data_IF_998601202212
#
_entry.id   IF_998601202212
#
_cell.length_a   1.000
_cell.length_b   1.000
_cell.length_c   1.000
_cell.angle_alpha   90.00
_cell.angle_beta   90.00
_cell.angle_gamma   90.00
#
_symmetry.space_group_name_H-M   'P 1'
#
loop_
_entity.id
_entity.type
_entity.pdbx_description
1 polymer ?
#
# COMPACT_ATOMS: atom_id res chain seq x y z
N UNK A 1 -1.74 -10.73 -9.38
CA UNK A 1 -3.15 -11.48 -9.86
C UNK A 1 -4.37 -10.99 -9.02
N UNK A 2 -5.50 -10.77 -9.26
CA UNK A 2 -6.59 -10.44 -8.54
C UNK A 2 -7.62 -11.67 -8.46
N UNK A 3 -8.53 -11.41 -7.47
CA UNK A 3 -9.55 -12.74 -7.33
C UNK A 3 -9.89 -14.13 -7.78
N UNK A 4 -8.37 -14.34 -7.19
CA UNK A 4 -8.04 -16.08 -7.81
C UNK A 4 -8.68 -16.66 -6.36
N UNK A 5 -8.90 -17.33 -6.96
CA UNK A 5 -9.95 -18.68 -5.59
C UNK A 5 -8.79 -19.35 -5.43
N UNK A 6 -8.91 -20.56 -4.22
CA UNK A 6 -8.00 -21.53 -3.67
C UNK A 6 -7.89 -22.71 -4.53
N UNK A 7 -8.92 -23.20 -5.54
CA UNK A 7 -8.82 -24.13 -6.17
C UNK A 7 -8.02 -23.86 -7.51
N UNK A 8 -7.89 -22.77 -7.56
CA UNK A 8 -7.24 -22.25 -9.15
C UNK A 8 -5.49 -22.78 -8.83
N UNK A 9 -4.79 -22.51 -7.71
CA UNK A 9 -3.23 -22.31 -7.34
C UNK A 9 -2.89 -23.05 -8.12
N UNK A 10 -3.23 -25.01 -8.49
CA UNK A 10 -2.13 -25.66 -8.90
C UNK A 10 -2.12 -25.44 -10.54
N UNK A 11 -3.38 -25.00 -11.06
CA UNK A 11 -3.52 -24.93 -12.65
C UNK A 11 -2.40 -23.12 -12.65
N UNK A 12 -3.22 -22.20 -12.05
CA UNK A 12 -1.93 -20.99 -12.42
C UNK A 12 -0.97 -21.48 -12.33
N UNK A 13 -0.16 -22.07 -11.29
CA UNK A 13 1.19 -22.45 -10.75
C UNK A 13 1.47 -22.97 -12.25
N UNK A 14 1.29 -24.09 -12.44
CA UNK A 14 1.32 -24.69 -13.65
C UNK A 14 1.71 -23.72 -15.16
N UNK A 15 0.45 -22.96 -14.38
CA UNK A 15 1.07 -21.60 -16.08
C UNK A 15 2.06 -20.80 -16.49
N UNK A 16 1.96 -20.51 -14.53
CA UNK A 16 3.37 -19.47 -14.77
C UNK A 16 4.42 -19.96 -14.36
N UNK A 17 4.64 -21.17 -14.24
CA UNK A 17 6.14 -21.93 -14.04
C UNK A 17 7.60 -20.96 -13.61
N UNK A 18 6.54 -20.92 -12.40
CA UNK A 18 7.66 -19.56 -11.90
C UNK A 18 7.23 -19.57 -10.39
N UNK A 19 7.52 -19.15 -9.03
CA UNK A 19 6.94 -18.91 -7.59
C UNK A 19 5.85 -17.69 -7.89
N UNK A 20 5.03 -18.57 -7.60
CA UNK A 20 3.31 -17.68 -7.01
C UNK A 20 3.37 -17.49 -5.73
N UNK A 21 3.27 -16.09 -5.04
CA UNK A 21 3.02 -16.37 -3.31
C UNK A 21 1.45 -15.54 -3.62
N UNK A 22 0.28 -16.42 -2.76
CA UNK A 22 -0.62 -16.05 -2.65
C UNK A 22 -0.99 -15.22 -1.18
N UNK A 23 -1.71 -14.42 -1.15
CA UNK A 23 -1.68 -14.02 -0.09
C UNK A 23 -3.71 -13.72 0.15
N UNK A 24 -4.20 -14.50 1.13
CA UNK A 24 -6.03 -14.61 1.60
C UNK A 24 -6.42 -13.25 1.80
N UNK A 25 -7.75 -13.11 1.32
CA UNK A 25 -8.08 -11.90 1.60
C UNK A 25 -9.63 -12.46 1.66
N UNK A 26 -9.73 -11.68 3.09
CA UNK A 26 -10.98 -11.85 3.46
C UNK A 26 -11.84 -10.83 3.96
N UNK A 27 -13.03 -10.43 3.17
CA UNK A 27 -13.96 -9.32 3.02
C UNK A 27 -14.36 -8.99 4.71
N UNK A 28 -14.70 -7.87 5.36
CA UNK A 28 -14.85 -7.85 6.32
C UNK A 28 -15.28 -6.28 7.10
N UNK A 29 -16.42 -6.02 8.18
CA UNK A 29 -16.05 -4.82 8.68
C UNK A 29 -16.47 -4.63 9.77
N UNK A 30 -15.71 -3.29 9.89
CA UNK A 30 -15.46 -3.17 11.61
C UNK A 30 -16.88 -3.04 12.26
N UNK A 31 -17.17 -3.58 13.16
CA UNK A 31 -18.50 -3.38 14.10
C UNK A 31 -18.07 -2.20 15.05
N UNK A 32 -17.31 -2.96 15.61
CA UNK A 32 -16.57 -1.67 17.27
C UNK A 32 -15.27 -1.96 16.94
N UNK A 33 -14.86 -0.57 17.89
CA UNK A 33 -13.17 -0.84 17.69
C UNK A 33 -13.11 -0.22 19.44
N UNK A 34 -12.80 -0.92 20.43
CA UNK A 34 -12.54 -0.46 21.69
C UNK A 34 -14.33 -0.62 22.56
N UNK A 35 -15.31 -1.08 22.08
CA UNK A 35 -16.55 -1.02 22.55
C UNK A 35 -16.93 0.27 22.21
N UNK A 36 -16.36 0.99 20.82
CA UNK A 36 -17.14 2.02 19.92
C UNK A 36 -17.58 1.70 18.93
N UNK A 37 -19.12 1.90 18.67
CA UNK A 37 -19.48 1.43 17.08
C UNK A 37 -18.10 2.14 15.95
N UNK A 38 -18.35 1.53 14.69
CA UNK A 38 -17.19 2.40 14.06
C UNK A 38 -18.00 3.43 13.27
N UNK A 39 -18.94 3.51 13.06
CA UNK A 39 -19.67 4.63 12.87
C UNK A 39 -19.55 6.31 13.19
N UNK A 40 -19.33 5.50 15.15
CA UNK A 40 -19.28 6.76 15.74
C UNK A 40 -17.48 6.89 15.83
N UNK A 41 -16.94 6.43 15.39
CA UNK A 41 -15.59 7.05 15.20
C UNK A 41 -15.09 8.06 14.50
N UNK A 42 -14.23 8.89 14.68
CA UNK A 42 -14.22 9.67 14.10
C UNK A 42 -12.29 10.03 13.93
N UNK A 43 -11.82 9.43 13.05
CA UNK A 43 -10.68 9.18 12.41
C UNK A 43 -9.97 10.69 12.32
N UNK A 44 -8.62 10.42 12.08
CA UNK A 44 -7.80 11.69 12.04
C UNK A 44 -8.24 12.34 10.53
N UNK A 45 -7.66 13.36 10.45
CA UNK A 45 -7.45 14.00 9.05
C UNK A 45 -6.43 13.14 8.45
N UNK A 46 -7.11 12.76 6.85
CA UNK A 46 -6.48 12.17 6.17
C UNK A 46 -6.32 10.43 6.10
N UNK A 47 -7.41 10.42 7.35
CA UNK A 47 -7.59 8.81 7.08
C UNK A 47 -9.06 8.50 6.41
N UNK A 48 -9.04 6.89 6.15
CA UNK A 48 -10.50 6.80 5.43
C UNK A 48 -11.50 6.50 6.47
N UNK A 49 -12.66 6.04 5.87
CA UNK A 49 -14.01 6.00 6.39
C UNK A 49 -13.67 5.00 7.42
N UNK A 50 -13.85 4.22 8.65
CA UNK A 50 -14.04 3.08 9.47
C UNK A 50 -14.93 2.18 9.51
N UNK A 51 -16.09 3.02 8.98
CA UNK A 51 -17.40 1.93 8.16
C UNK A 51 -17.26 0.96 6.83
N UNK A 52 -16.28 1.40 6.39
CA UNK A 52 -15.77 0.42 5.18
C UNK A 52 -15.72 -1.18 4.81
N UNK A 53 -15.86 -1.61 4.09
CA UNK A 53 -15.49 -2.80 3.91
C UNK A 53 -13.64 -3.00 3.69
N UNK A 54 -13.14 -3.93 5.03
CA UNK A 54 -11.57 -4.00 4.64
C UNK A 54 -11.54 -5.39 4.25
N UNK A 55 -10.44 -5.96 4.15
CA UNK A 55 -9.50 -6.84 3.52
C UNK A 55 -8.41 -7.22 4.67
N UNK A 56 -8.79 -8.06 5.77
CA UNK A 56 -8.17 -9.13 6.54
C UNK A 56 -7.65 -10.14 5.68
N UNK A 57 -6.20 -10.68 6.32
CA UNK A 57 -5.43 -11.64 5.85
C UNK A 57 -5.11 -12.56 7.02
N UNK A 58 -4.19 -13.47 6.91
CA UNK A 58 -3.88 -14.15 7.83
C UNK A 58 -2.57 -14.66 7.31
N UNK A 59 -1.57 -14.92 8.21
CA UNK A 59 -0.22 -15.44 8.23
C UNK A 59 0.83 -15.86 8.97
N UNK A 60 1.30 -16.72 9.22
CA UNK A 60 2.58 -17.20 10.29
C UNK A 60 3.48 -16.32 10.91
N UNK A 61 4.01 -15.47 9.47
CA UNK A 61 5.34 -14.64 9.76
C UNK A 61 5.04 -13.07 9.65
N UNK A 62 5.55 -12.36 10.17
CA UNK A 62 5.50 -10.86 9.38
C UNK A 62 5.78 -11.31 7.82
N UNK A 63 5.29 -10.02 6.89
CA UNK A 63 5.53 -10.08 5.80
C UNK A 63 6.88 -9.28 5.54
N UNK A 64 7.63 -9.56 4.23
CA UNK A 64 8.94 -8.91 4.05
C UNK A 64 8.82 -7.17 3.96
N UNK A 65 7.44 -7.17 3.75
CA UNK A 65 7.77 -5.23 3.53
C UNK A 65 7.03 -4.57 4.83
N UNK A 66 7.39 -5.48 6.10
CA UNK A 66 6.60 -4.80 7.13
C UNK A 66 7.69 -5.59 8.36
N UNK A 67 7.35 -4.53 9.85
CA UNK A 67 7.76 -4.75 10.19
C UNK A 67 7.36 -4.40 11.84
N UNK A 68 7.78 -5.07 12.60
CA UNK A 68 6.43 -5.05 14.37
C UNK A 68 7.19 -3.87 15.16
N UNK A 69 6.60 -3.15 15.32
CA UNK A 69 6.83 -1.56 16.45
C UNK A 69 6.24 -2.20 17.53
N UNK A 70 5.36 -2.80 18.16
CA UNK A 70 5.35 -3.09 19.44
C UNK A 70 4.45 -4.63 19.30
N UNK A 71 4.73 -5.00 20.31
CA UNK A 71 4.16 -6.60 20.48
C UNK A 71 4.06 -6.92 22.17
N UNK A 72 3.27 -7.73 22.38
CA UNK A 72 3.29 -8.23 23.89
C UNK A 72 4.42 -9.38 24.46
N UNK A 73 4.98 -9.69 23.37
CA UNK A 73 6.17 -11.03 23.70
C UNK A 73 6.96 -10.24 22.38
N UNK A 74 8.25 -10.50 22.84
CA UNK A 74 9.39 -10.14 22.06
C UNK A 74 9.45 -10.28 20.92
N UNK A 75 8.61 -9.51 19.95
CA UNK A 75 9.07 -9.32 18.12
C UNK A 75 7.91 -10.26 17.68
N UNK A 76 7.20 -10.83 18.38
CA UNK A 76 6.17 -12.00 17.79
C UNK A 76 4.90 -10.86 17.44
N UNK A 77 4.36 -11.67 15.98
CA UNK A 77 3.46 -11.28 14.98
C UNK A 77 1.95 -11.48 16.04
N UNK A 78 2.00 -12.62 16.76
CA UNK A 78 0.77 -12.82 17.76
C UNK A 78 1.25 -13.63 19.24
N UNK A 79 1.14 -13.04 20.39
CA UNK A 79 0.99 -13.93 21.43
C UNK A 79 -0.65 -14.23 21.94
N UNK A 80 0.44 -15.45 22.47
CA UNK A 80 -0.98 -16.57 22.79
C UNK A 80 -1.97 -14.82 24.02
N UNK A 81 -3.53 -15.42 24.13
CA UNK A 81 -4.01 -14.42 25.21
C UNK A 81 -4.86 -15.67 25.94
N UNK A 82 -4.92 -15.48 27.35
CA UNK A 82 -5.43 -15.85 28.53
C UNK A 82 -6.66 -16.03 28.59
N UNK A 83 -7.37 -16.20 26.87
CA UNK A 83 -8.81 -15.48 26.95
C UNK A 83 -9.53 -16.66 27.63
N UNK A 84 -10.47 -15.98 28.79
CA UNK A 84 -11.56 -16.88 29.46
C UNK A 84 -12.44 -17.27 28.45
N UNK A 85 -12.55 -16.23 26.98
CA UNK A 85 -13.70 -16.68 25.90
C UNK A 85 -12.75 -17.07 24.94
N UNK A 86 -12.32 -18.33 24.81
CA UNK A 86 -12.52 -18.82 23.12
C UNK A 86 -12.42 -18.36 21.48
N UNK A 87 -14.06 -17.10 22.05
CA UNK A 87 -13.86 -16.49 20.65
C UNK A 87 -12.84 -15.32 20.54
N UNK A 88 -12.25 -14.39 21.34
CA UNK A 88 -10.99 -13.53 21.39
C UNK A 88 -9.86 -14.41 20.82
N UNK A 89 -9.59 -13.64 19.74
CA UNK A 89 -8.10 -13.94 18.97
C UNK A 89 -7.51 -13.29 18.60
N UNK A 90 -5.50 -13.62 18.95
CA UNK A 90 -4.66 -12.41 18.67
C UNK A 90 -4.94 -11.70 17.41
N UNK A 91 -4.45 -10.82 17.68
CA UNK A 91 -4.48 -9.91 16.79
C UNK A 91 -3.16 -9.09 16.04
N UNK A 92 -2.81 -8.75 14.99
CA UNK A 92 -1.94 -7.92 14.57
C UNK A 92 -2.23 -6.29 13.67
N UNK A 93 -2.29 -5.58 14.06
CA UNK A 93 -2.84 -4.35 13.37
C UNK A 93 -1.81 -3.44 12.71
N UNK A 94 -1.75 -3.25 10.94
CA UNK A 94 -1.27 -1.97 11.05
C UNK A 94 -1.28 -0.48 11.96
N UNK A 95 0.10 0.29 12.12
CA UNK A 95 0.12 1.62 12.77
C UNK A 95 -0.87 2.24 12.33
N UNK A 96 -0.98 2.60 11.22
CA UNK A 96 -2.39 3.14 10.15
C UNK A 96 -4.31 3.29 10.27
N UNK A 97 -4.09 1.61 10.72
CA UNK A 97 -5.40 0.98 11.34
C UNK A 97 -5.60 1.33 12.46
N UNK A 98 -4.63 1.70 13.47
CA UNK A 98 -4.98 1.56 14.95
C UNK A 98 -5.07 2.79 14.93
N UNK A 99 -4.33 4.17 14.44
CA UNK A 99 -4.79 5.48 14.15
C UNK A 99 -6.21 5.34 13.71
N UNK A 100 -6.81 4.89 12.53
CA UNK A 100 -7.87 4.97 12.34
C UNK A 100 -9.03 4.47 12.81
N UNK A 101 -8.79 3.13 13.90
CA UNK A 101 -9.60 3.25 14.71
C UNK A 101 -9.75 3.64 16.27
N UNK A 102 -8.72 4.44 16.50
CA UNK A 102 -8.39 5.25 17.81
C UNK A 102 -7.94 3.83 19.07
N UNK A 103 -7.13 2.63 18.48
CA UNK A 103 -7.37 1.56 19.22
C UNK A 103 -6.05 1.43 19.46
N UNK A 104 -5.35 0.98 20.70
CA UNK A 104 -4.03 0.55 20.83
C UNK A 104 -3.67 -0.74 21.77
N UNK A 105 -2.47 -1.21 21.64
CA UNK A 105 -2.39 -2.52 22.44
C UNK A 105 -2.94 -3.09 23.28
N UNK A 106 -3.75 -3.82 23.07
CA UNK A 106 -4.67 -4.89 23.98
C UNK A 106 -6.05 -4.83 24.07
N UNK A 107 -5.99 -3.53 22.81
CA UNK A 107 -7.95 -3.08 22.64
C UNK A 107 -8.43 -4.43 21.88
N UNK A 108 -9.61 -4.11 21.55
CA UNK A 108 -10.32 -5.19 20.93
C UNK A 108 -11.28 -4.60 19.97
N UNK A 109 -10.99 -5.55 18.46
CA UNK A 109 -12.05 -4.94 17.59
C UNK A 109 -12.25 -5.98 16.84
N UNK A 110 -14.12 -5.63 16.95
CA UNK A 110 -15.10 -6.75 16.09
C UNK A 110 -15.29 -6.53 14.92
N UNK A 111 -15.35 -7.70 14.26
CA UNK A 111 -15.20 -7.76 12.70
C UNK A 111 -16.74 -8.47 12.20
N UNK A 112 -17.29 -8.49 11.24
CA UNK A 112 -18.54 -8.84 10.92
C UNK A 112 -17.42 -9.44 9.45
N UNK A 113 -17.79 -10.69 9.32
CA UNK A 113 -17.57 -11.69 7.82
C UNK A 113 -19.06 -12.09 7.93
N UNK A 114 -19.46 -11.74 6.92
CA UNK A 114 -20.40 -12.39 6.35
C UNK A 114 -21.75 -12.73 7.40
N UNK A 115 -21.93 -11.57 8.19
CA UNK A 115 -22.78 -12.08 9.66
C UNK A 115 -22.07 -13.19 10.52
N UNK A 116 -20.63 -13.75 10.47
CA UNK A 116 -20.29 -14.34 11.22
C UNK A 116 -19.13 -12.51 12.09
N UNK A 117 -19.69 -13.20 13.62
CA UNK A 117 -18.58 -12.38 14.32
C UNK A 117 -17.29 -12.78 14.61
N UNK A 118 -16.13 -11.88 14.58
CA UNK A 118 -14.83 -12.22 14.93
C UNK A 118 -13.83 -10.94 15.98
N UNK A 119 -13.61 -11.57 17.01
CA UNK A 119 -13.20 -10.49 18.20
C UNK A 119 -11.80 -10.65 18.11
N UNK A 120 -10.82 -9.69 17.79
CA UNK A 120 -9.55 -9.69 17.92
C UNK A 120 -8.95 -8.80 18.47
N UNK A 121 -8.08 -9.52 19.84
CA UNK A 121 -7.77 -8.62 20.33
C UNK A 121 -5.85 -8.27 20.15
N UNK A 122 -5.97 -6.87 20.35
CA UNK A 122 -4.30 -6.34 19.48
C UNK A 122 -3.45 -7.06 20.81
N UNK A 123 -2.44 -7.88 19.72
CA UNK A 123 -1.24 -8.37 20.53
C UNK A 123 0.22 -8.22 19.68
N UNK A 124 0.23 -7.49 18.88
CA UNK A 124 0.78 -6.52 18.18
C UNK A 124 0.76 -5.32 16.79
N UNK A 125 1.53 -4.37 16.61
CA UNK A 125 1.17 -3.32 15.98
C UNK A 125 2.34 -2.93 14.95
N UNK A 126 1.91 -3.22 13.33
CA UNK A 126 2.78 -3.01 12.88
C UNK A 126 2.86 -1.92 11.87
N UNK A 127 4.24 -1.54 11.37
CA UNK A 127 4.47 -0.69 10.35
C UNK A 127 4.95 -1.06 9.14
N UNK A 128 4.58 -0.22 7.94
CA UNK A 128 5.35 -0.69 6.63
C UNK A 128 6.46 -0.02 6.20
N UNK A 129 7.25 -0.91 5.56
CA UNK A 129 8.76 -0.11 4.67
C UNK A 129 8.22 0.53 3.51
N UNK A 130 8.61 2.30 3.63
CA UNK A 130 8.07 3.05 2.02
C UNK A 130 9.16 2.28 0.98
N UNK A 131 8.27 1.19 1.07
CA UNK A 131 9.79 0.71 -0.62
C UNK A 131 8.74 -0.03 -1.33
N UNK A 132 8.47 0.45 -2.85
CA UNK A 132 7.76 0.38 -3.64
C UNK A 132 6.04 -0.32 -3.07
N UNK A 133 5.37 -1.00 -4.59
CA UNK A 133 4.16 -1.60 -4.71
C UNK A 133 3.90 -2.68 -4.16
N UNK A 134 4.13 -3.20 -2.59
CA UNK A 134 3.71 -4.23 -2.34
C UNK A 134 2.18 -4.40 -1.30
N UNK A 135 1.84 -5.17 -1.50
CA UNK A 135 0.52 -5.98 -0.43
C UNK A 135 1.02 -5.71 0.65
N UNK A 136 0.10 -5.24 2.01
CA UNK A 136 -0.23 -4.74 2.81
C UNK A 136 -1.42 -5.26 3.34
N UNK A 137 -1.69 -5.48 4.48
CA UNK A 137 -3.02 -5.98 5.18
C UNK A 137 -3.12 -5.19 6.54
N UNK A 138 -4.27 -4.45 6.80
CA UNK A 138 -4.42 -3.80 8.19
C UNK A 138 -4.52 -4.77 9.52
N UNK A 139 -5.18 -5.75 8.77
CA UNK A 139 -5.76 -6.80 9.91
C UNK A 139 -4.90 -8.10 9.55
N UNK A 140 -4.24 -9.06 10.49
CA UNK A 140 -3.67 -10.34 10.35
C UNK A 140 -4.57 -10.82 11.65
N UNK A 141 -4.50 -12.50 11.20
CA UNK A 141 -4.74 -12.91 11.89
C UNK A 141 -3.86 -14.45 11.88
N UNK A 142 -3.52 -15.35 12.92
CA UNK A 142 -3.24 -16.84 12.74
C UNK A 142 -4.08 -17.18 11.76
N UNK A 143 -3.87 -18.15 10.89
CA UNK A 143 -4.28 -18.92 9.77
C UNK A 143 -5.45 -19.83 10.07
N UNK A 144 -5.20 -20.51 11.37
CA UNK A 144 -5.80 -21.27 12.55
C UNK A 144 -7.28 -20.56 12.60
N UNK A 145 -7.57 -19.21 12.83
CA UNK A 145 -8.92 -18.20 12.31
C UNK A 145 -9.52 -17.78 11.30
N UNK A 146 -8.88 -17.62 10.31
CA UNK A 146 -9.70 -17.69 8.91
C UNK A 146 -9.33 -18.47 7.72
N UNK A 147 -8.40 -19.41 7.96
CA UNK A 147 -8.67 -20.23 6.93
C UNK A 147 -9.72 -20.63 6.29
N UNK A 148 -10.73 -20.82 7.26
CA UNK A 148 -11.98 -21.29 6.90
C UNK A 148 -12.90 -20.86 6.05
N UNK A 149 -12.74 -19.53 6.22
CA UNK A 149 -13.77 -18.00 6.15
C UNK A 149 -13.47 -18.05 4.48
N UNK A 150 -14.93 -17.78 4.27
CA UNK A 150 -14.87 -17.38 2.72
C UNK A 150 -14.13 -16.44 2.17
N UNK A 151 -13.11 -16.89 1.11
CA UNK A 151 -11.57 -15.52 1.11
C UNK A 151 -11.64 -16.24 -0.42
N UNK A 152 -11.04 -14.54 -0.82
CA UNK A 152 -10.47 -14.31 -2.59
C UNK A 152 -8.64 -14.44 -1.95
N UNK A 153 -8.02 -15.05 -3.26
CA UNK A 153 -6.81 -14.50 -3.36
C UNK A 153 -5.79 -13.60 -4.00
N UNK A 154 -5.44 -12.41 -3.54
CA UNK A 154 -4.21 -11.50 -4.28
C UNK A 154 -3.35 -12.09 -4.18
N UNK A 155 -2.92 -12.48 -5.75
CA UNK A 155 -1.37 -13.20 -6.08
C UNK A 155 -0.27 -12.43 -6.63
N UNK A 156 1.02 -12.41 -6.21
CA UNK A 156 2.13 -12.44 -6.81
C UNK A 156 3.05 -13.13 -7.93
N UNK A 157 3.89 -12.88 -8.78
CA UNK A 157 4.40 -13.65 -9.34
C UNK A 157 6.05 -12.60 -9.68
N UNK A 158 7.14 -12.68 -10.10
CA UNK A 158 7.89 -12.64 -10.88
C UNK A 158 8.27 -13.52 -11.68
N UNK A 159 8.65 -12.67 -13.06
CA UNK A 159 8.62 -13.40 -14.57
C UNK A 159 9.06 -12.38 -15.27
N UNK A 160 9.62 -13.11 -16.52
CA UNK A 160 10.47 -12.19 -17.18
C UNK A 160 9.85 -11.32 -18.25
N UNK A 161 10.18 -10.43 -18.72
CA UNK A 161 8.88 -9.17 -19.03
C UNK A 161 8.62 -9.60 -20.41
N UNK A 162 9.23 -10.29 -21.48
CA UNK A 162 9.16 -10.69 -22.63
C UNK A 162 7.85 -11.94 -22.32
N UNK A 163 7.75 -12.78 -21.44
CA UNK A 163 6.80 -13.51 -20.78
C UNK A 163 5.68 -13.31 -20.79
N UNK A 164 5.21 -11.85 -19.94
CA UNK A 164 4.03 -11.29 -19.70
C UNK A 164 2.90 -11.56 -20.56
N UNK A 165 3.00 -10.78 -21.54
CA UNK A 165 1.88 -10.69 -22.74
C UNK A 165 1.28 -12.45 -23.06
N UNK A 166 2.16 -13.27 -22.92
CA UNK A 166 1.28 -14.70 -23.03
C UNK A 166 0.76 -15.58 -21.96
N UNK A 167 1.21 -15.17 -20.70
CA UNK A 167 1.01 -15.42 -19.77
C UNK A 167 -0.15 -14.50 -19.75
N UNK A 168 -0.49 -13.40 -19.54
CA UNK A 168 -1.77 -12.98 -19.42
C UNK A 168 -3.03 -13.61 -20.18
N UNK A 169 -2.53 -13.37 -21.61
CA UNK A 169 -3.17 -14.21 -22.46
C UNK A 169 -3.75 -15.43 -22.18
N UNK A 170 -3.00 -16.23 -21.42
CA UNK A 170 -3.36 -17.53 -21.01
C UNK A 170 -4.34 -17.94 -19.95
N UNK A 171 -3.99 -17.41 -18.69
CA UNK A 171 -4.54 -16.48 -17.61
C UNK A 171 -6.12 -16.08 -17.60
N UNK A 172 -6.22 -15.04 -18.65
CA UNK A 172 -7.13 -14.90 -18.86
C UNK A 172 -8.82 -15.85 -19.83
N UNK A 173 -7.65 -16.73 -20.77
CA UNK A 173 -8.97 -17.91 -21.73
C UNK A 173 -9.11 -18.82 -20.26
N UNK A 174 -8.23 -18.92 -19.79
CA UNK A 174 -8.42 -20.31 -18.74
C UNK A 174 -9.14 -19.94 -17.24
N UNK A 175 -8.94 -18.52 -17.04
CA UNK A 175 -9.69 -17.82 -15.21
C UNK A 175 -9.89 -16.85 -15.68
N UNK A 176 -11.31 -16.67 -16.81
CA UNK A 176 -11.74 -15.15 -16.91
C UNK A 176 -12.32 -14.13 -15.79
N UNK A 177 -11.94 -14.53 -14.40
CA UNK A 177 -12.71 -14.16 -13.44
C UNK A 177 -11.61 -13.44 -13.03
N UNK A 178 -10.47 -14.00 -12.91
CA UNK A 178 -9.00 -13.64 -12.56
C UNK A 178 -8.32 -12.39 -13.34
N UNK A 179 -8.05 -11.00 -12.41
CA UNK A 179 -7.42 -9.74 -13.45
C UNK A 179 -6.06 -10.01 -13.09
N UNK A 180 -5.40 -9.90 -14.21
CA UNK A 180 -3.97 -9.74 -14.18
C UNK A 180 -3.28 -8.34 -14.22
N UNK A 181 -2.53 -7.92 -13.81
CA UNK A 181 -1.82 -6.90 -13.85
C UNK A 181 -0.69 -6.58 -13.72
N UNK A 182 -0.26 -5.88 -15.05
CA UNK A 182 1.27 -5.99 -15.21
C UNK A 182 2.18 -4.51 -14.91
N UNK A 183 2.88 -5.02 -13.60
CA UNK A 183 3.90 -4.07 -12.52
C UNK A 183 4.84 -3.01 -14.07
N UNK A 184 5.80 -4.27 -14.63
CA UNK A 184 6.25 -3.46 -15.19
C UNK A 184 5.72 -2.41 -16.32
N UNK A 185 4.27 -2.44 -17.04
CA UNK A 185 3.88 -1.61 -17.62
C UNK A 185 3.82 -0.01 -16.85
N UNK A 186 2.97 -0.53 -15.54
CA UNK A 186 3.20 0.71 -14.58
C UNK A 186 4.20 1.29 -14.50
N UNK A 187 5.05 0.51 -13.72
CA UNK A 187 6.70 1.33 -13.87
C UNK A 187 7.25 2.16 -15.05
N UNK A 188 6.75 1.71 -16.06
CA UNK A 188 7.52 2.52 -17.02
C UNK A 188 7.00 3.14 -17.59
N UNK A 189 5.45 3.33 -17.48
CA UNK A 189 5.07 4.30 -17.36
C UNK A 189 5.02 5.78 -16.58
N UNK A 190 4.79 5.48 -15.54
CA UNK A 190 5.48 6.32 -14.27
C UNK A 190 6.67 6.97 -14.81
N UNK A 191 8.00 5.90 -15.06
CA UNK A 191 9.10 6.56 -15.32
C UNK A 191 9.24 7.54 -16.98
N UNK A 192 8.37 7.27 -17.92
CA UNK A 192 8.10 8.18 -19.08
C UNK A 192 7.61 9.53 -18.10
N UNK A 193 6.57 9.12 -17.64
CA UNK A 193 6.20 10.41 -17.02
C UNK A 193 7.22 11.22 -16.26
N UNK A 194 7.97 10.70 -15.23
CA UNK A 194 9.42 11.70 -14.58
C UNK A 194 10.00 12.14 -15.80
N UNK A 195 10.37 11.36 -16.68
CA UNK A 195 11.72 11.92 -17.90
C UNK A 195 10.76 12.82 -18.83
N UNK A 196 9.36 12.67 -18.88
CA UNK A 196 8.43 13.98 -19.71
C UNK A 196 8.77 15.13 -19.12
N UNK A 197 8.70 15.02 -17.61
CA UNK A 197 8.44 16.43 -16.45
C UNK A 197 10.05 16.85 -16.60
N UNK A 198 10.92 15.79 -16.21
CA UNK A 198 12.42 16.34 -16.31
C UNK A 198 12.59 17.29 -17.41
N UNK A 199 12.37 17.00 -18.77
CA UNK A 199 12.27 17.49 -20.06
C UNK A 199 11.81 18.62 -19.77
N UNK A 200 10.67 18.83 -19.39
CA UNK A 200 10.26 20.57 -19.35
C UNK A 200 10.81 21.38 -18.20
N UNK A 201 11.40 20.68 -17.10
CA UNK A 201 12.32 21.71 -16.51
C UNK A 201 13.25 22.27 -16.93
N UNK A 202 14.01 21.41 -17.58
CA UNK A 202 15.28 21.69 -18.31
C UNK A 202 14.88 23.05 -19.22
N UNK A 203 14.14 22.37 -20.19
CA UNK A 203 13.33 24.04 -20.87
C UNK A 203 13.38 25.17 -20.39
N UNK A 204 12.93 25.35 -19.56
CA UNK A 204 12.30 26.32 -18.55
C UNK A 204 13.58 26.80 -17.97
N UNK A 205 14.19 25.50 -17.11
CA UNK A 205 15.99 26.11 -17.07
C UNK A 205 16.78 27.32 -17.78
N UNK A 206 16.39 26.56 -19.09
CA UNK A 206 16.97 26.70 -20.44
C UNK A 206 16.71 29.16 -20.44
N UNK A 207 15.45 28.60 -20.65
CA UNK A 207 14.75 29.81 -20.87
C UNK A 207 14.97 30.85 -19.78
N UNK A 208 14.86 30.47 -18.42
CA UNK A 208 15.59 31.62 -17.33
C UNK A 208 17.23 31.83 -17.16
N UNK A 209 17.68 30.58 -17.92
CA UNK A 209 19.24 31.24 -17.87
C UNK A 209 19.56 32.33 -19.13
N UNK A 210 18.92 32.15 -20.22
CA UNK A 210 18.88 32.89 -21.19
C UNK A 210 18.18 34.59 -21.17
N UNK A 211 17.06 34.24 -20.40
CA UNK A 211 16.63 35.80 -19.77
C UNK A 211 17.47 36.24 -18.63
N UNK A 212 18.28 35.98 -17.35
CA UNK A 212 18.94 36.36 -16.35
C UNK A 212 20.47 37.07 -17.20
N UNK A 213 20.76 36.50 -18.45
CA UNK A 213 21.65 36.83 -19.25
C UNK A 213 21.44 38.00 -20.03
N UNK A 214 20.02 38.04 -20.33
CA UNK A 214 19.89 39.08 -20.99
C UNK A 214 19.21 40.40 -20.46
N UNK A 215 19.02 40.34 -19.14
CA UNK A 215 18.58 41.37 -18.08
C UNK A 215 20.26 41.74 -17.37
N UNK A 216 20.64 40.79 -17.00
CA UNK A 216 22.44 41.09 -17.00
C UNK A 216 23.11 41.92 -18.15
N UNK A 217 23.11 41.80 -19.25
CA UNK A 217 23.62 42.59 -20.20
C UNK A 217 22.65 44.18 -20.48
N UNK A 218 21.56 44.17 -20.43
CA UNK A 218 20.69 45.06 -20.29
C UNK A 218 21.19 46.31 -19.10
N UNK A 219 21.07 45.56 -17.87
CA UNK A 219 21.94 46.56 -16.53
C UNK A 219 23.02 47.08 -16.94
N UNK A 220 24.11 46.13 -17.61
CA UNK A 220 25.19 46.89 -18.02
C UNK A 220 25.38 47.79 -18.84
N UNK A 221 24.83 47.39 -20.28
CA UNK A 221 24.50 48.64 -21.03
C UNK A 221 23.88 50.17 -20.19
N UNK A 222 22.89 49.87 -19.44
CA UNK A 222 22.58 50.90 -18.75
C UNK A 222 23.08 51.93 -17.53
N UNK A 223 24.06 50.92 -17.28
CA UNK A 223 25.24 51.46 -16.42
C UNK A 223 26.15 52.18 -17.13
N UNK A 224 26.53 51.44 -18.04
CA UNK A 224 27.35 52.60 -18.98
C UNK A 224 26.76 53.84 -19.74
N UNK A 225 25.48 53.77 -20.52
CA UNK A 225 25.04 55.04 -20.76
C UNK A 225 24.85 56.08 -19.73
N UNK A 226 24.24 55.62 -18.42
CA UNK A 226 24.42 56.76 -17.33
C UNK A 226 26.15 57.72 -17.21
N UNK A 227 27.19 56.63 -17.75
CA UNK A 227 28.43 57.22 -17.30
C UNK A 227 28.83 58.37 -18.29
N UNK A 228 28.46 57.79 -19.66
CA UNK A 228 28.65 59.10 -20.83
C UNK A 228 28.24 60.13 -20.99
N UNK A 229 27.05 60.20 -20.03
CA UNK A 229 26.08 61.19 -19.44
C UNK A 229 26.86 61.91 -18.55
N UNK A 230 26.99 61.61 -17.75
CA UNK A 230 27.69 62.42 -16.54
C UNK A 230 29.03 62.79 -16.50
N UNK A 231 29.53 62.20 -18.07
CA UNK A 231 31.10 63.25 -18.63
C UNK A 231 30.64 64.23 -19.49
N UNK A 232 29.30 64.72 -19.31
CA UNK A 232 29.22 65.90 -20.85
C UNK A 232 28.70 67.03 -19.86
N UNK A 233 28.61 66.90 -18.72
CA UNK A 233 27.94 67.87 -18.05
C UNK A 233 28.84 68.45 -16.79
N UNK A 234 30.18 68.33 -17.21
CA UNK A 234 31.60 69.02 -16.26
C UNK A 234 32.21 69.39 -18.06
#
# INVERSE_FOLDING_TARGET
MLDVQSDQHDDIDAIIEAPVTYYPVIRARVETANDVPAKDIEPEDGFDDPTRVFNLSYADTVMDTEYITESLTDDALYTPIDATNEQIKPLSILDTAASMLNVGMGDQVRFNIQGIEIVGQITSIRTRYERGPSPYFYFLFEPSVLSAAPQIQFATAHVSEDTIPELQGKLVRQFPAVTTIDGTAIAKQIQELVVQMSRLVYVFTLLALLTGVMVLISSLLSTLARSYEGQRVI
#
